data_IF_908838887737
#
_entry.id   IF_908838887737
#
_cell.length_a   1.000
_cell.length_b   1.000
_cell.length_c   1.000
_cell.angle_alpha   90.00
_cell.angle_beta   90.00
_cell.angle_gamma   90.00
#
_symmetry.space_group_name_H-M   'P 1'
#
loop_
_entity.id
_entity.type
_entity.pdbx_description
1 polymer ?
#
# COMPACT_ATOMS: atom_id res chain seq x y z
N UNK A 1 5.17 -21.11 -11.71
CA UNK A 1 5.50 -20.40 -13.19
C UNK A 1 6.49 -19.25 -12.70
N UNK A 2 7.63 -19.09 -13.62
CA UNK A 2 8.29 -17.75 -13.38
C UNK A 2 7.50 -16.76 -13.88
N UNK A 3 7.55 -15.88 -13.10
CA UNK A 3 7.31 -14.21 -13.68
C UNK A 3 8.16 -13.50 -15.11
N UNK A 4 7.29 -12.92 -15.90
CA UNK A 4 8.02 -12.49 -17.01
C UNK A 4 8.33 -11.11 -16.31
N UNK A 5 9.96 -10.51 -17.29
CA UNK A 5 9.94 -9.52 -16.70
C UNK A 5 8.79 -8.60 -17.27
N UNK A 6 8.92 -7.32 -16.43
CA UNK A 6 7.87 -6.37 -17.42
C UNK A 6 8.56 -5.05 -16.91
N UNK A 7 8.58 -4.09 -18.21
CA UNK A 7 8.68 -2.78 -18.58
C UNK A 7 8.70 -1.68 -17.34
N UNK A 8 7.39 -1.80 -16.38
CA UNK A 8 7.00 -1.51 -15.18
C UNK A 8 6.95 -1.88 -14.04
N UNK A 9 7.05 -1.81 -12.81
CA UNK A 9 6.33 -2.07 -11.80
C UNK A 9 5.67 -0.79 -10.93
N UNK A 10 4.71 -1.16 -10.28
CA UNK A 10 3.89 -0.70 -9.57
C UNK A 10 3.81 -1.66 -7.83
N UNK A 11 4.48 -0.47 -6.97
CA UNK A 11 4.36 -1.47 -5.85
C UNK A 11 3.17 -0.49 -4.52
N UNK A 12 2.13 -1.67 -4.30
CA UNK A 12 1.90 -0.61 -2.97
C UNK A 12 3.12 -0.96 -1.90
N UNK A 13 2.67 0.03 -0.81
CA UNK A 13 3.60 0.11 0.78
C UNK A 13 3.51 -0.35 1.72
N UNK A 14 2.22 -0.31 2.28
CA UNK A 14 1.79 -1.04 3.61
C UNK A 14 1.24 -2.28 3.65
N UNK A 15 1.93 -3.04 3.87
CA UNK A 15 1.83 -4.60 3.97
C UNK A 15 2.91 -5.61 2.45
N UNK A 16 2.86 -4.65 1.71
CA UNK A 16 4.04 -5.26 0.48
C UNK A 16 5.63 -4.55 0.70
N UNK A 17 5.93 -3.35 0.88
CA UNK A 17 7.27 -3.25 1.09
C UNK A 17 7.46 -3.11 2.51
N UNK A 18 6.40 -2.65 3.19
CA UNK A 18 6.70 -2.50 4.52
C UNK A 18 6.10 -2.82 5.70
N UNK A 19 6.52 -4.06 6.45
CA UNK A 19 5.43 -4.42 7.92
C UNK A 19 5.48 -2.97 8.75
N UNK A 20 4.31 -2.37 8.28
CA UNK A 20 3.81 -0.74 8.81
C UNK A 20 2.20 -0.98 9.85
N UNK A 21 1.91 -1.96 10.18
CA UNK A 21 0.49 -2.40 10.63
C UNK A 21 0.98 -1.71 12.22
N UNK A 22 1.83 -1.89 12.82
CA UNK A 22 2.09 -1.51 14.24
C UNK A 22 2.01 -0.04 14.82
N UNK A 23 2.66 0.88 14.09
CA UNK A 23 2.75 1.77 13.60
C UNK A 23 1.49 2.83 13.22
N UNK A 24 1.13 2.06 12.16
CA UNK A 24 -0.76 2.23 11.79
C UNK A 24 -1.66 2.37 12.78
N UNK A 25 -1.73 1.23 13.35
CA UNK A 25 -2.50 0.69 14.57
C UNK A 25 -2.59 1.77 15.67
N UNK A 26 -1.47 1.36 16.15
CA UNK A 26 -0.73 2.47 17.00
C UNK A 26 -1.41 4.08 17.42
N UNK A 27 -0.98 4.12 16.07
CA UNK A 27 -1.73 6.02 15.75
C UNK A 27 -3.23 6.09 15.74
N UNK A 28 -3.62 4.97 15.15
CA UNK A 28 -5.40 5.00 15.49
C UNK A 28 -5.51 5.10 16.62
N UNK A 29 -5.42 3.99 17.83
CA UNK A 29 -5.32 3.47 19.05
C UNK A 29 -5.41 5.12 19.38
N UNK A 30 -4.18 6.08 19.44
CA UNK A 30 -4.32 7.00 19.90
C UNK A 30 -4.89 7.93 20.00
N UNK A 31 -5.53 8.52 18.41
CA UNK A 31 -6.91 9.09 18.45
C UNK A 31 -8.04 8.64 19.00
N UNK A 32 -8.14 7.17 18.64
CA UNK A 32 -9.20 6.62 19.51
C UNK A 32 -9.32 6.36 21.40
N UNK A 33 -8.24 6.73 21.71
CA UNK A 33 -8.23 6.65 23.41
C UNK A 33 -9.41 7.45 24.19
N UNK A 34 -9.50 8.49 23.73
CA UNK A 34 -10.72 9.72 24.32
C UNK A 34 -12.16 8.88 23.55
N UNK A 35 -12.43 7.72 22.77
CA UNK A 35 -13.74 8.04 21.80
C UNK A 35 -13.81 6.91 22.67
N UNK A 36 -15.51 6.38 22.89
CA UNK A 36 -16.08 4.99 22.73
C UNK A 36 -15.88 3.82 21.68
N UNK A 37 -14.74 4.17 20.73
CA UNK A 37 -13.81 2.89 20.35
C UNK A 37 -12.47 3.08 20.78
N UNK A 38 -12.24 3.01 22.11
CA UNK A 38 -10.84 2.90 22.64
C UNK A 38 -10.27 1.92 22.78
N UNK A 39 -10.87 0.50 23.04
CA UNK A 39 -10.83 -0.71 23.22
C UNK A 39 -11.04 -1.49 21.68
N UNK A 40 -10.41 -1.63 20.59
CA UNK A 40 -10.40 -2.19 19.42
C UNK A 40 -9.41 -2.79 19.02
N UNK A 41 -9.60 -4.06 19.01
CA UNK A 41 -8.09 -4.42 19.25
C UNK A 41 -7.55 -4.31 18.28
N UNK A 42 -5.84 -4.41 17.45
CA UNK A 42 -5.20 -4.55 16.62
C UNK A 42 -5.35 -5.18 15.05
N UNK A 43 -6.19 -6.33 15.53
CA UNK A 43 -6.41 -7.15 14.93
C UNK A 43 -7.38 -6.35 13.54
N UNK A 44 -8.34 -5.75 14.28
CA UNK A 44 -9.48 -4.86 13.97
C UNK A 44 -9.35 -4.04 13.11
N UNK A 45 -8.27 -3.19 13.53
CA UNK A 45 -7.87 -2.09 13.10
C UNK A 45 -6.63 -2.70 11.66
N UNK A 46 -5.75 -3.30 11.91
CA UNK A 46 -5.04 -4.03 10.47
C UNK A 46 -6.18 -4.58 9.34
N UNK A 47 -7.45 -4.53 9.34
CA UNK A 47 -8.37 -5.10 8.55
C UNK A 47 -8.62 -4.15 7.35
N UNK A 48 -8.10 -2.66 8.24
CA UNK A 48 -8.79 -1.10 7.06
C UNK A 48 -7.31 -0.77 6.55
N UNK A 49 -6.11 -1.40 7.17
CA UNK A 49 -4.84 -1.09 6.33
C UNK A 49 -4.91 -1.61 5.13
N UNK A 50 -4.74 -0.50 3.81
CA UNK A 50 -4.31 -0.96 2.22
C UNK A 50 -5.78 -0.53 1.90
N UNK A 51 -7.02 -0.03 2.57
CA UNK A 51 -8.18 0.82 2.40
C UNK A 51 -8.28 2.61 2.44
N UNK A 52 -9.01 3.14 2.59
CA UNK A 52 -9.04 4.34 2.61
C UNK A 52 -9.37 4.75 4.45
N UNK A 53 -8.75 5.53 5.04
CA UNK A 53 -8.92 5.72 6.78
C UNK A 53 -10.40 6.34 6.89
N UNK A 54 -11.10 7.35 5.73
CA UNK A 54 -12.22 7.34 5.55
C UNK A 54 -13.28 5.97 5.68
N UNK A 55 -12.98 4.77 5.65
CA UNK A 55 -13.71 4.13 5.63
C UNK A 55 -14.07 3.21 7.47
N UNK A 56 -12.73 3.43 7.59
CA UNK A 56 -12.54 3.04 8.99
C UNK A 56 -13.41 4.35 9.83
N UNK A 57 -13.55 5.60 9.95
CA UNK A 57 -14.52 7.00 10.59
C UNK A 57 -15.55 6.64 10.24
N UNK A 58 -16.09 6.01 9.22
CA UNK A 58 -17.86 6.01 8.37
C UNK A 58 -18.08 5.27 9.23
N UNK A 59 -17.03 4.23 9.18
CA UNK A 59 -17.69 2.86 10.14
C UNK A 59 -17.80 3.15 11.84
N UNK A 60 -16.96 4.04 12.06
CA UNK A 60 -16.90 4.22 13.84
C UNK A 60 -18.04 5.23 14.03
N UNK A 61 -17.79 5.90 13.42
CA UNK A 61 -18.77 7.73 14.29
C UNK A 61 -19.56 7.78 12.46
N UNK A 62 -20.78 6.94 12.00
CA UNK A 62 -21.77 6.88 10.89
C UNK A 62 -22.07 8.27 11.31
N UNK A 63 -22.67 8.97 12.08
CA UNK A 63 -22.64 10.18 12.26
C UNK A 63 -21.93 11.62 12.09
N UNK A 64 -20.58 11.13 11.68
CA UNK A 64 -19.49 12.41 11.78
C UNK A 64 -20.01 12.88 10.52
N UNK A 65 -19.57 14.44 10.64
CA UNK A 65 -19.53 15.27 9.44
C UNK A 65 -18.45 15.29 8.99
N UNK A 66 -18.38 15.88 7.50
CA UNK A 66 -17.10 15.70 6.80
C UNK A 66 -16.23 16.43 6.65
N UNK A 67 -16.30 17.53 7.97
CA UNK A 67 -15.41 18.03 9.06
C UNK A 67 -15.01 17.35 10.40
N UNK A 68 -15.80 16.73 11.00
CA UNK A 68 -15.12 15.65 11.61
C UNK A 68 -13.95 14.45 11.37
N UNK A 69 -14.30 14.07 10.08
CA UNK A 69 -13.83 12.99 9.39
C UNK A 69 -12.76 13.70 8.85
N UNK A 70 -12.54 14.75 8.64
CA UNK A 70 -11.39 15.84 8.03
C UNK A 70 -10.31 15.64 9.40
N UNK A 71 -10.91 16.35 10.20
CA UNK A 71 -10.52 16.25 11.45
C UNK A 71 -9.42 15.11 12.20
N UNK A 72 -10.69 14.01 12.34
CA UNK A 72 -9.95 12.68 12.56
C UNK A 72 -8.85 12.15 11.78
N UNK A 73 -8.58 12.38 10.36
CA UNK A 73 -7.47 11.88 9.29
C UNK A 73 -6.43 12.82 9.49
N UNK A 74 -6.51 13.91 10.21
CA UNK A 74 -5.44 15.25 10.74
C UNK A 74 -5.07 14.63 11.91
N UNK A 75 -5.34 14.75 12.66
CA UNK A 75 -4.72 14.10 14.36
C UNK A 75 -4.47 12.56 13.88
N UNK A 76 -4.78 12.01 13.03
CA UNK A 76 -4.41 10.44 12.53
C UNK A 76 -3.14 11.06 11.96
N UNK A 77 -2.63 11.43 11.19
CA UNK A 77 -1.55 11.91 10.63
C UNK A 77 -0.51 12.39 11.51
N UNK A 78 -1.02 13.78 12.52
CA UNK A 78 -0.01 14.05 13.47
C UNK A 78 0.44 12.73 14.48
N UNK A 79 -0.18 12.11 14.98
CA UNK A 79 0.13 10.78 15.59
C UNK A 79 1.03 9.84 14.80
N UNK A 80 0.57 9.52 13.41
CA UNK A 80 1.10 8.62 13.18
C UNK A 80 2.57 8.92 12.77
N UNK A 81 2.92 10.80 12.54
CA UNK A 81 4.34 10.63 12.49
C UNK A 81 4.99 11.02 13.29
N UNK A 82 4.50 11.20 14.67
CA UNK A 82 5.15 11.25 16.10
C UNK A 82 5.73 10.10 16.53
N UNK A 83 5.21 8.94 15.86
CA UNK A 83 5.73 7.33 15.76
C UNK A 83 6.62 7.27 15.04
N UNK A 84 7.66 8.07 14.36
CA UNK A 84 8.48 8.10 13.90
C UNK A 84 8.85 6.82 13.20
N UNK A 85 7.82 5.87 12.58
CA UNK A 85 8.11 4.77 12.14
C UNK A 85 8.58 3.88 13.16
N UNK A 86 8.97 3.92 14.58
CA UNK A 86 9.86 3.06 15.19
C UNK A 86 9.58 1.48 15.55
N UNK A 87 7.96 1.23 14.95
CA UNK A 87 7.80 -0.35 14.88
C UNK A 87 7.39 -1.22 13.59
N UNK A 88 8.43 -0.19 12.12
CA UNK A 88 8.07 -0.21 11.30
C UNK A 88 9.65 -1.04 10.33
N UNK A 89 9.23 -2.31 9.90
CA UNK A 89 10.46 -2.88 9.06
C UNK A 89 9.95 -3.15 7.83
N UNK A 90 10.98 -3.01 7.08
CA UNK A 90 11.50 -3.65 5.60
C UNK A 90 10.85 -5.15 5.34
N UNK A 91 10.19 -5.57 5.16
CA UNK A 91 9.72 -7.01 4.75
C UNK A 91 11.31 -7.62 3.87
N UNK A 92 11.79 -8.83 4.53
CA UNK A 92 12.84 -9.47 3.66
C UNK A 92 12.69 -9.89 2.18
N UNK A 93 13.77 -9.57 1.89
CA UNK A 93 13.97 -9.52 -0.11
C UNK A 93 13.80 -8.43 -0.44
N UNK A 94 12.98 -7.01 0.17
CA UNK A 94 12.49 -6.26 -0.65
C UNK A 94 13.52 -5.51 -1.48
N UNK A 95 14.53 -4.88 -0.28
CA UNK A 95 15.75 -4.02 -0.45
C UNK A 95 16.43 -4.65 -1.66
N UNK A 96 16.68 -6.10 -1.86
CA UNK A 96 17.41 -7.13 -2.78
C UNK A 96 16.74 -7.10 -3.83
N UNK A 97 15.27 -7.41 -3.56
CA UNK A 97 14.43 -7.44 -5.03
C UNK A 97 14.34 -6.34 -5.56
N UNK A 98 13.99 -5.01 -5.21
CA UNK A 98 14.50 -3.40 -5.81
C UNK A 98 15.52 -3.35 -6.60
N UNK A 99 16.32 -3.32 -5.98
CA UNK A 99 18.21 -3.45 -6.29
C UNK A 99 18.48 -4.37 -7.53
N UNK A 100 17.64 -5.40 -7.68
CA UNK A 100 18.19 -6.25 -8.81
C UNK A 100 16.89 -6.54 -10.12
N UNK A 101 15.76 -5.90 -9.53
CA UNK A 101 14.69 -5.91 -10.38
C UNK A 101 14.65 -4.83 -11.17
N UNK A 102 15.12 -4.97 -12.96
CA UNK A 102 14.98 -4.37 -13.93
C UNK A 102 13.65 -3.73 -14.06
N UNK A 103 13.56 -2.78 -15.06
CA UNK A 103 12.05 -1.80 -15.60
C UNK A 103 12.27 -0.84 -14.55
N UNK A 104 11.24 0.25 -14.98
CA UNK A 104 10.98 1.32 -14.12
C UNK A 104 10.24 1.13 -13.08
N UNK A 105 10.13 1.84 -11.84
CA UNK A 105 9.56 1.35 -10.59
C UNK A 105 9.08 2.64 -9.88
N UNK A 106 7.74 2.67 -9.84
CA UNK A 106 6.83 3.34 -8.90
C UNK A 106 6.00 3.23 -7.51
N UNK A 107 5.43 3.60 -6.30
CA UNK A 107 4.78 3.42 -6.02
C UNK A 107 2.96 3.78 -6.25
N UNK A 108 2.47 2.62 -6.01
CA UNK A 108 0.36 3.21 -6.12
C UNK A 108 -0.03 2.65 -4.54
N UNK A 109 0.13 3.75 -3.79
CA UNK A 109 -0.41 3.02 -2.72
C UNK A 109 -1.90 4.33 -2.20
N UNK A 110 -2.59 4.13 -1.04
CA UNK A 110 -3.55 5.16 -0.31
C UNK A 110 -2.72 6.24 0.15
N UNK A 111 -1.40 5.82 0.98
CA UNK A 111 -0.63 6.82 1.74
C UNK A 111 -0.47 8.12 0.63
N UNK A 112 -0.58 9.25 1.45
CA UNK A 112 0.05 10.47 0.49
C UNK A 112 1.00 10.30 0.30
N UNK A 113 1.55 11.27 -1.22
CA UNK A 113 2.31 11.16 -1.73
C UNK A 113 4.10 11.85 -0.87
N UNK A 114 3.73 12.98 0.01
CA UNK A 114 4.82 13.44 1.13
C UNK A 114 4.78 12.07 2.20
N UNK A 115 4.30 11.44 2.69
CA UNK A 115 4.22 10.84 3.42
C UNK A 115 5.07 9.63 3.20
N UNK A 116 4.89 8.86 1.74
CA UNK A 116 5.19 7.96 0.89
C UNK A 116 6.71 8.04 0.80
N UNK A 117 6.51 9.36 0.67
CA UNK A 117 8.13 9.97 0.02
C UNK A 117 9.33 9.75 1.43
N UNK A 118 8.49 10.32 2.67
CA UNK A 118 9.61 10.25 3.89
C UNK A 118 9.54 8.58 4.77
N UNK A 119 8.88 8.24 4.68
CA UNK A 119 8.87 6.68 4.73
C UNK A 119 10.19 6.13 3.89
N UNK A 120 9.96 6.07 2.80
CA UNK A 120 10.89 5.06 2.11
C UNK A 120 12.59 5.62 2.30
N UNK A 121 12.36 7.01 1.90
CA UNK A 121 13.76 7.14 2.53
C UNK A 121 14.31 7.20 4.04
N UNK A 122 13.45 6.99 5.23
CA UNK A 122 13.82 6.57 6.27
C UNK A 122 14.21 5.37 6.07
N UNK A 123 13.85 4.76 5.49
CA UNK A 123 14.11 2.93 4.93
C UNK A 123 15.24 2.88 3.87
N UNK A 124 15.84 4.06 3.44
CA UNK A 124 16.94 3.65 2.21
C UNK A 124 16.35 3.19 0.90
N UNK A 125 14.78 3.52 0.62
CA UNK A 125 14.33 2.52 -0.39
C UNK A 125 14.10 3.66 -1.61
N UNK A 126 13.94 4.70 -1.41
CA UNK A 126 13.38 5.93 -2.67
C UNK A 126 14.29 5.81 -3.39
N UNK A 127 15.67 5.70 -3.45
CA UNK A 127 16.63 5.34 -4.47
C UNK A 127 15.92 4.14 -5.38
N UNK A 128 15.37 3.46 -5.01
CA UNK A 128 15.00 2.22 -6.34
C UNK A 128 13.97 2.49 -6.93
N UNK A 129 13.50 3.54 -7.31
CA UNK A 129 12.40 4.23 -7.57
C UNK A 129 12.52 5.19 -8.38
N UNK A 130 11.77 5.17 -9.79
CA UNK A 130 11.72 6.25 -11.14
C UNK A 130 10.52 7.49 -10.46
N UNK A 131 9.39 7.10 -9.95
CA UNK A 131 8.72 7.88 -9.35
C UNK A 131 7.95 7.35 -8.00
N UNK A 132 7.59 8.27 -7.71
CA UNK A 132 6.79 8.17 -6.25
C UNK A 132 5.48 8.74 -6.18
N UNK A 133 4.37 7.62 -6.19
CA UNK A 133 2.85 8.04 -6.64
C UNK A 133 1.71 7.36 -4.76
N UNK A 134 1.53 8.37 -4.19
CA UNK A 134 0.91 8.12 -3.53
C UNK A 134 -0.81 8.63 -3.77
N UNK A 135 -1.63 8.82 -2.62
CA UNK A 135 -3.28 9.25 -3.00
C UNK A 135 -3.28 10.69 -2.67
N UNK A 136 -3.23 11.59 -3.41
CA UNK A 136 -3.37 13.41 -3.20
C UNK A 136 -4.44 13.49 -3.81
N UNK A 137 -5.88 13.97 -3.02
CA UNK A 137 -6.75 14.50 -3.53
C UNK A 137 -7.64 14.23 -4.61
N UNK A 138 -7.47 12.65 -4.69
CA UNK A 138 -8.02 12.28 -5.72
C UNK A 138 -8.72 10.31 -5.27
N UNK A 139 -9.69 10.19 -5.84
CA UNK A 139 -10.07 9.06 -4.87
C UNK A 139 -8.65 7.31 -4.66
N UNK A 140 -8.74 7.43 -3.77
CA UNK A 140 -8.06 6.15 -3.24
C UNK A 140 -8.06 4.99 -3.90
N UNK A 141 -7.08 3.66 -4.16
CA UNK A 141 -7.95 2.14 -4.21
C UNK A 141 -9.08 1.79 -3.29
N UNK A 142 -9.64 1.41 -4.01
CA UNK A 142 -10.21 0.23 -5.11
C UNK A 142 -9.81 1.55 -6.42
N UNK A 143 -9.87 3.01 -6.72
CA UNK A 143 -10.08 3.44 -7.14
C UNK A 143 -8.94 3.13 -8.12
N UNK A 144 -8.79 3.60 -9.90
CA UNK A 144 -7.76 3.19 -10.49
C UNK A 144 -6.87 4.59 -10.52
N UNK A 145 -7.78 5.50 -9.90
CA UNK A 145 -6.56 6.98 -10.71
C UNK A 145 -5.09 6.71 -10.27
N UNK A 146 -4.72 6.06 -9.17
CA UNK A 146 -3.11 6.18 -8.56
C UNK A 146 -2.43 5.40 -9.25
N UNK A 147 -3.25 4.40 -10.06
CA UNK A 147 -2.40 3.70 -11.11
C UNK A 147 -1.97 4.19 -12.48
N UNK A 148 -3.55 4.79 -12.64
CA UNK A 148 -3.11 5.43 -14.02
C UNK A 148 -2.12 6.87 -13.48
N UNK A 149 -2.36 7.85 -12.70
CA UNK A 149 -1.03 8.64 -12.56
C UNK A 149 0.37 8.14 -12.49
N UNK A 150 0.56 7.15 -12.11
CA UNK A 150 2.05 6.60 -11.94
C UNK A 150 2.54 6.14 -13.45
N UNK A 151 1.25 5.33 -13.77
CA UNK A 151 2.01 5.32 -15.45
C UNK A 151 2.21 6.49 -16.27
N UNK A 152 1.30 6.91 -16.22
CA UNK A 152 1.45 8.33 -16.67
C UNK A 152 2.99 9.23 -16.33
N UNK A 153 2.82 9.48 -15.27
CA UNK A 153 4.03 9.74 -14.88
C UNK A 153 5.76 9.16 -15.12
N UNK A 154 5.77 7.82 -15.22
CA UNK A 154 6.57 6.71 -15.63
C UNK A 154 6.30 6.85 -17.10
N UNK A 155 5.19 7.24 -18.62
CA UNK A 155 5.41 7.52 -19.97
C UNK A 155 5.21 5.82 -20.11
N UNK A 156 4.39 5.33 -19.58
CA UNK A 156 3.69 3.39 -20.00
C UNK A 156 2.41 3.16 -19.84
N UNK A 157 1.96 2.21 -20.77
CA UNK A 157 0.95 1.80 -20.78
C UNK A 157 0.21 0.74 -19.69
N UNK A 158 -0.64 0.49 -19.45
CA UNK A 158 -1.04 -0.85 -18.74
C UNK A 158 -0.77 -1.84 -18.95
N UNK A 159 -1.05 -2.43 -20.47
CA UNK A 159 0.06 -3.93 -20.99
C UNK A 159 1.34 -4.35 -20.30
N UNK A 160 2.08 -3.00 -20.05
CA UNK A 160 3.63 -3.03 -19.63
C UNK A 160 3.78 -3.12 -18.32
N UNK A 161 2.94 -2.96 -17.39
CA UNK A 161 3.25 -2.71 -16.06
C UNK A 161 2.63 -3.81 -15.58
N UNK A 162 3.55 -4.12 -14.41
CA UNK A 162 2.57 -5.05 -13.20
C UNK A 162 2.65 -4.73 -12.01
N UNK A 163 1.51 -4.40 -11.19
CA UNK A 163 1.35 -3.93 -9.78
C UNK A 163 1.31 -5.16 -9.14
N UNK A 164 2.16 -4.86 -7.93
CA UNK A 164 2.43 -5.49 -6.48
C UNK A 164 1.63 -5.29 -5.60
N UNK A 165 0.70 -6.00 -4.85
CA UNK A 165 0.20 -5.27 -3.66
C UNK A 165 -0.53 -6.47 -2.74
N UNK A 166 -0.88 -6.71 -1.24
CA UNK A 166 -1.10 -7.23 -0.66
C UNK A 166 -2.60 -6.94 -0.14
N UNK A 167 -3.35 -6.40 -0.79
CA UNK A 167 -4.67 -6.16 -0.43
C UNK A 167 -5.68 -6.45 -1.99
N UNK A 168 -6.75 -6.47 -1.11
CA UNK A 168 -7.87 -6.59 -2.04
C UNK A 168 -8.66 -5.44 -2.84
N UNK A 169 -8.33 -4.43 -2.13
CA UNK A 169 -7.75 -2.99 -2.90
C UNK A 169 -6.91 -2.76 -4.01
N UNK A 170 -5.69 -3.44 -3.89
CA UNK A 170 -4.62 -3.42 -4.75
C UNK A 170 -5.19 -4.34 -5.96
N UNK A 171 -5.57 -5.55 -6.01
CA UNK A 171 -6.32 -6.17 -6.68
C UNK A 171 -7.21 -6.20 -7.49
N UNK A 172 -8.18 -5.07 -7.20
CA UNK A 172 -9.29 -4.45 -7.76
C UNK A 172 -8.59 -3.43 -8.34
N UNK A 173 -8.32 -2.41 -8.30
CA UNK A 173 -7.19 -1.40 -8.62
C UNK A 173 -6.21 -2.07 -10.17
N UNK A 174 -5.44 -2.81 -9.91
CA UNK A 174 -4.78 -3.55 -11.40
C UNK A 174 -6.24 -3.77 -11.85
N UNK A 175 -6.96 -4.32 -11.78
CA UNK A 175 -8.14 -5.15 -12.57
C UNK A 175 -8.89 -3.93 -13.28
N UNK A 176 -9.09 -3.20 -12.44
CA UNK A 176 -9.82 -1.50 -13.52
C UNK A 176 -9.07 -0.68 -14.08
N UNK A 177 -7.82 -0.94 -13.72
CA UNK A 177 -6.53 -0.27 -14.62
C UNK A 177 -6.56 -0.82 -15.58
N UNK A 178 -6.64 -2.44 -15.97
CA UNK A 178 -5.95 -2.85 -17.38
C UNK A 178 -4.58 -3.57 -16.99
N UNK A 179 -3.98 -3.71 -15.50
CA UNK A 179 -2.24 -3.72 -15.41
C UNK A 179 -2.44 -5.11 -15.17
N UNK A 180 -1.26 -5.83 -15.29
CA UNK A 180 -1.29 -7.59 -14.66
C UNK A 180 -0.84 -7.29 -13.22
N UNK A 181 -1.73 -7.87 -12.39
CA UNK A 181 -1.46 -8.01 -10.91
C UNK A 181 -0.61 -9.10 -10.52
N UNK A 182 0.26 -9.13 -9.31
CA UNK A 182 0.91 -9.91 -8.25
C UNK A 182 0.55 -9.07 -7.31
N UNK A 183 -0.30 -10.62 -6.18
CA UNK A 183 -0.54 -10.63 -4.77
C UNK A 183 0.28 -11.28 -4.10
N UNK A 184 0.76 -10.52 -3.12
CA UNK A 184 1.77 -11.12 -2.29
C UNK A 184 1.09 -11.61 -1.07
N UNK A 185 1.63 -12.70 -0.41
CA UNK A 185 0.40 -13.49 0.71
C UNK A 185 1.41 -13.17 1.98
N UNK A 186 2.27 -12.58 2.01
CA UNK A 186 2.92 -12.34 3.55
C UNK A 186 2.62 -11.13 3.94
N UNK A 187 1.49 -10.24 3.49
CA UNK A 187 1.31 -8.97 3.51
C UNK A 187 -0.10 -8.93 4.72
N UNK A 188 -1.06 -7.84 4.67
CA UNK A 188 -2.33 -8.03 5.51
C UNK A 188 -3.39 -8.84 5.09
N UNK A 189 -3.60 -8.35 3.98
CA UNK A 189 -4.73 -9.39 2.85
C UNK A 189 -5.25 -10.67 3.32
N UNK A 190 -5.84 -11.05 3.43
CA UNK A 190 -6.38 -12.67 3.53
C UNK A 190 -6.07 -13.33 1.85
N UNK A 191 -5.91 -14.42 2.16
CA UNK A 191 -5.29 -14.99 0.99
C UNK A 191 -6.33 -15.58 0.33
N UNK A 192 -7.20 -16.09 0.75
CA UNK A 192 -8.98 -16.41 0.28
C UNK A 192 -8.88 -15.11 -0.83
N UNK A 193 -9.63 -13.78 -0.09
CA UNK A 193 -9.75 -13.21 -0.56
C UNK A 193 -9.08 -12.08 -2.12
N UNK A 194 -7.82 -12.29 -1.47
CA UNK A 194 -6.98 -12.08 -2.68
C UNK A 194 -7.08 -12.99 -4.31
N UNK A 195 -7.54 -14.30 -3.59
CA UNK A 195 -7.66 -15.52 -5.19
C UNK A 195 -9.05 -15.22 -5.42
N UNK A 196 -10.01 -14.40 -4.85
CA UNK A 196 -11.13 -14.27 -5.16
C UNK A 196 -11.46 -13.14 -6.74
N UNK A 197 -10.44 -12.38 -6.37
CA UNK A 197 -9.75 -11.22 -7.34
C UNK A 197 -9.07 -12.02 -8.57
N UNK A 198 -8.80 -13.03 -8.52
CA UNK A 198 -7.75 -13.79 -9.81
C UNK A 198 -6.64 -13.39 -10.34
N UNK A 199 -5.48 -12.98 -9.22
CA UNK A 199 -4.50 -12.21 -9.42
C UNK A 199 -3.45 -13.15 -10.98
N UNK A 200 -2.89 -12.55 -11.81
CA UNK A 200 -2.61 -13.13 -12.69
C UNK A 200 -1.28 -13.52 -11.60
N UNK A 201 -0.91 -13.03 -10.51
CA UNK A 201 0.46 -14.15 -10.21
C UNK A 201 -0.09 -13.96 -8.64
N UNK A 202 0.74 -14.70 -7.73
CA UNK A 202 0.62 -14.94 -6.34
C UNK A 202 2.14 -15.46 -6.02
N UNK A 203 2.75 -14.44 -4.72
CA UNK A 203 3.87 -14.89 -4.73
C UNK A 203 4.02 -15.23 -3.01
N UNK A 204 4.56 -15.85 -2.01
CA UNK A 204 5.09 -15.88 -0.79
C UNK A 204 6.37 -14.84 -0.59
N UNK A 205 7.42 -14.47 -1.58
CA UNK A 205 8.69 -13.58 -1.21
C UNK A 205 8.72 -12.83 -2.63
N UNK A 206 9.04 -11.44 -2.33
CA UNK A 206 9.00 -10.59 -3.38
C UNK A 206 10.65 -10.86 -4.25
N UNK A 207 11.29 -11.88 -3.85
CA UNK A 207 12.70 -12.27 -4.49
C UNK A 207 11.90 -12.89 -5.81
N UNK A 208 10.57 -13.87 -5.72
CA UNK A 208 10.10 -14.60 -6.89
C UNK A 208 9.58 -14.09 -8.03
N UNK A 209 10.01 -12.35 -8.23
CA UNK A 209 9.73 -11.46 -9.27
C UNK A 209 11.45 -11.44 -10.24
N UNK A 210 11.85 -11.59 -9.44
CA UNK A 210 13.44 -11.73 -9.70
C UNK A 210 13.73 -12.96 -10.89
N UNK A 211 14.51 -13.08 -12.05
CA UNK A 211 14.07 -13.74 -13.36
C UNK A 211 15.25 -14.97 -12.11
N UNK A 212 14.99 -16.38 -12.44
CA UNK A 212 15.26 -17.67 -12.20
C UNK A 212 16.87 -17.67 -12.71
N UNK A 213 18.10 -17.85 -11.80
CA UNK A 213 19.41 -18.04 -12.25
C UNK A 213 19.14 -18.69 -13.33
N UNK A 214 20.16 -18.35 -14.50
CA UNK A 214 19.99 -19.58 -15.69
C UNK A 214 21.34 -20.69 -15.12
#
# INVERSE_FOLDING_TARGET
MAIPAFPVYLFDVDGTLLKSAADICGALQTILASTEHNNLPQEFLQTYIGRHLDDLFYYLFPKATAEDTARLLADYRQAYLARCHAATEVYPGVAETLAKLGGRKSTATTKGTPTTKAVLEQFGLISFFDHVQGTDGFPAKPHPDVVFKALAALGAQPGECLFVGDSTSDMEAAKRSGVRSCAVTYGYGHAQELACWQPDYVIGDLRELLPVPA
#
